data_IF_320710199780
#
_entry.id   IF_320710199780
#
_cell.length_a   1.000
_cell.length_b   1.000
_cell.length_c   1.000
_cell.angle_alpha   90.00
_cell.angle_beta   90.00
_cell.angle_gamma   90.00
#
_symmetry.space_group_name_H-M   'P 1'
#
loop_
_entity.id
_entity.type
_entity.pdbx_description
1 polymer ?
#
# COMPACT_ATOMS: atom_id res chain seq x y z
N UNK A 1 -10.99 -6.24 17.38
CA UNK A 1 -12.61 -5.80 16.81
C UNK A 1 -12.59 -4.31 16.24
N UNK A 2 -12.85 -4.36 15.08
CA UNK A 2 -12.77 -3.53 13.95
C UNK A 2 -13.56 -2.49 14.50
N UNK A 3 -12.83 -1.52 14.78
CA UNK A 3 -13.07 -0.05 15.26
C UNK A 3 -14.34 0.71 14.46
N UNK A 4 -15.09 1.03 15.33
CA UNK A 4 -16.28 2.10 14.43
C UNK A 4 -15.64 3.58 14.16
N UNK A 5 -15.75 3.18 12.36
CA UNK A 5 -15.24 4.13 11.51
C UNK A 5 -14.44 3.70 10.03
N UNK A 6 -13.76 2.38 9.91
CA UNK A 6 -13.96 1.64 8.82
C UNK A 6 -14.84 1.74 7.72
N UNK A 7 -14.97 2.10 7.00
CA UNK A 7 -16.27 1.72 6.00
C UNK A 7 -15.82 0.53 4.73
N UNK A 8 -14.22 0.98 4.59
CA UNK A 8 -13.96 -0.83 3.40
C UNK A 8 -13.13 -1.50 4.81
N UNK A 9 -12.83 -2.66 4.47
CA UNK A 9 -11.64 -3.10 4.83
C UNK A 9 -11.75 -4.58 3.96
N UNK A 10 -10.68 -4.36 3.39
CA UNK A 10 -10.77 -5.72 1.80
C UNK A 10 -9.21 -6.17 2.26
N UNK A 11 -9.11 -7.55 2.46
CA UNK A 11 -7.96 -8.22 1.68
C UNK A 11 -8.24 -8.88 0.58
N UNK A 12 -7.13 -8.86 -0.45
CA UNK A 12 -7.23 -9.51 -1.53
C UNK A 12 -5.81 -10.11 -1.73
N UNK A 13 -5.62 -11.10 -2.84
CA UNK A 13 -4.73 -12.44 -2.94
C UNK A 13 -4.51 -11.87 -4.27
N UNK A 14 -3.07 -11.63 -4.62
CA UNK A 14 -2.87 -11.41 -6.16
C UNK A 14 -1.63 -13.13 -6.65
N UNK A 15 -1.49 -13.17 -7.90
CA UNK A 15 -0.13 -14.12 -7.88
C UNK A 15 0.70 -13.89 -7.24
N UNK A 16 1.66 -15.71 -6.99
CA UNK A 16 2.61 -15.87 -6.26
C UNK A 16 2.16 -15.19 -4.34
N UNK A 17 0.83 -15.18 -3.93
CA UNK A 17 0.72 -15.00 -2.67
C UNK A 17 0.94 -13.54 -1.87
N UNK A 18 1.06 -12.83 -3.33
CA UNK A 18 1.13 -11.20 -2.58
C UNK A 18 -0.41 -10.98 -2.24
N UNK A 19 0.27 -10.68 -0.90
CA UNK A 19 -1.69 -9.98 -0.02
C UNK A 19 -1.20 -8.65 0.27
N UNK A 20 -2.90 -8.06 0.03
CA UNK A 20 -3.61 -6.46 0.28
C UNK A 20 -4.36 -6.79 1.26
N UNK A 21 -3.61 -5.84 2.18
CA UNK A 21 -5.04 -5.38 2.93
C UNK A 21 -5.44 -3.67 2.82
N UNK A 22 -6.30 -3.18 2.13
CA UNK A 22 -7.21 -2.33 2.05
C UNK A 22 -8.38 -1.91 3.36
N UNK A 23 -7.16 -0.37 3.87
CA UNK A 23 -8.60 0.30 4.53
C UNK A 23 -8.47 1.59 4.36
N UNK A 24 -10.48 1.82 4.49
CA UNK A 24 -10.39 3.21 4.30
C UNK A 24 -11.57 3.59 5.13
N UNK A 25 -11.26 4.58 5.79
CA UNK A 25 -12.29 5.17 7.06
C UNK A 25 -12.92 6.69 6.97
N UNK A 26 -14.25 6.82 7.04
CA UNK A 26 -15.44 7.98 7.45
C UNK A 26 -15.24 8.61 7.85
N UNK A 27 -14.01 8.94 8.83
CA UNK A 27 -13.33 9.88 9.40
C UNK A 27 -13.10 10.94 8.62
N UNK A 28 -12.09 9.99 7.72
CA UNK A 28 -10.83 10.89 6.55
C UNK A 28 -10.96 10.00 4.97
N UNK A 29 -12.16 10.13 4.82
CA UNK A 29 -12.18 9.61 2.98
C UNK A 29 -11.34 9.73 2.22
N UNK A 30 -10.65 10.40 2.46
CA UNK A 30 -9.07 11.31 1.33
C UNK A 30 -8.07 10.70 1.63
N UNK A 31 -8.12 9.44 2.55
CA UNK A 31 -7.15 8.23 3.25
C UNK A 31 -6.99 7.60 3.17
N UNK A 32 -6.59 6.39 2.30
CA UNK A 32 -6.66 5.03 2.23
C UNK A 32 -5.27 4.27 2.67
N UNK A 33 -5.45 3.43 3.81
CA UNK A 33 -4.25 2.68 4.49
C UNK A 33 -4.01 1.46 3.23
N UNK A 34 -2.44 1.09 2.63
CA UNK A 34 -2.29 -0.21 1.78
C UNK A 34 -1.44 -0.55 2.55
N UNK A 35 -1.41 -1.72 2.77
CA UNK A 35 -0.65 -3.02 3.67
C UNK A 35 -0.52 -3.90 2.49
N UNK A 36 0.86 -4.37 2.52
CA UNK A 36 1.00 -5.54 1.68
C UNK A 36 2.08 -6.28 2.06
N UNK A 37 1.37 -7.74 2.17
CA UNK A 37 2.43 -8.66 2.44
C UNK A 37 3.37 -9.38 1.19
N UNK A 38 4.48 -9.65 0.93
CA UNK A 38 5.05 -10.23 -0.08
C UNK A 38 5.15 -11.82 0.22
N UNK A 39 5.42 -12.58 -0.48
CA UNK A 39 5.97 -14.00 -0.24
C UNK A 39 7.15 -13.82 0.32
N UNK A 40 7.42 -15.30 0.66
CA UNK A 40 9.16 -15.50 0.73
C UNK A 40 9.55 -15.07 -0.29
N UNK A 41 11.10 -14.50 -0.37
CA UNK A 41 11.97 -14.23 -1.10
C UNK A 41 12.67 -15.57 -1.70
N UNK A 42 12.91 -15.59 -3.05
CA UNK A 42 13.70 -16.77 -3.25
C UNK A 42 15.28 -16.58 -3.05
N UNK A 43 16.34 -17.64 -2.88
CA UNK A 43 17.53 -17.49 -2.09
C UNK A 43 18.26 -16.69 -2.85
N UNK A 44 17.99 -16.32 -3.88
CA UNK A 44 18.89 -15.08 -4.98
C UNK A 44 18.35 -13.58 -4.54
N UNK A 45 17.14 -13.77 -3.88
CA UNK A 45 16.52 -12.11 -4.07
C UNK A 45 17.11 -11.49 -2.51
N UNK A 46 17.45 -10.71 -2.62
CA UNK A 46 18.06 -9.87 -1.48
C UNK A 46 16.74 -8.45 -1.03
N UNK A 47 16.35 -9.08 0.30
CA UNK A 47 15.54 -8.12 0.66
C UNK A 47 16.16 -7.63 2.34
N UNK A 48 15.74 -6.33 1.89
CA UNK A 48 16.06 -5.62 3.30
C UNK A 48 15.14 -5.22 3.94
N UNK A 49 15.06 -5.45 5.58
CA UNK A 49 13.58 -5.15 6.07
C UNK A 49 12.45 -5.77 5.44
N UNK A 50 12.98 -6.58 4.81
CA UNK A 50 11.18 -7.49 4.12
C UNK A 50 10.92 -6.93 2.84
N UNK A 51 11.44 -6.00 2.24
CA UNK A 51 11.30 -5.70 0.90
C UNK A 51 12.83 -5.38 -0.52
N UNK A 52 12.20 -6.03 -1.19
CA UNK A 52 13.42 -6.11 -2.17
C UNK A 52 14.25 -4.61 -1.98
N UNK A 53 15.44 -5.05 -2.21
CA UNK A 53 16.22 -4.05 -2.29
C UNK A 53 16.21 -2.31 -3.15
N UNK A 54 16.04 -1.02 -2.99
CA UNK A 54 15.74 -0.09 -3.20
C UNK A 54 14.03 0.01 -3.91
N UNK A 55 13.52 -0.69 -2.91
CA UNK A 55 11.68 -0.70 -3.24
C UNK A 55 11.46 0.59 -2.41
N UNK A 56 11.95 1.15 -1.59
CA UNK A 56 11.39 2.09 -0.74
C UNK A 56 12.23 3.52 -1.70
N UNK A 57 13.05 3.90 -1.80
CA UNK A 57 13.60 4.58 -2.80
C UNK A 57 12.60 4.88 -4.26
N UNK A 58 12.48 3.42 -5.23
CA UNK A 58 11.74 4.03 -6.54
C UNK A 58 9.99 4.26 -5.68
N UNK A 59 9.51 3.55 -4.21
CA UNK A 59 8.39 4.31 -4.20
C UNK A 59 7.85 5.87 -3.69
N UNK A 60 9.08 6.55 -3.41
CA UNK A 60 8.97 7.70 -3.07
C UNK A 60 9.57 8.23 -4.41
N UNK A 61 10.37 8.07 -5.06
CA UNK A 61 10.50 8.69 -6.45
C UNK A 61 9.19 8.60 -7.76
N UNK A 62 8.50 7.22 -7.26
CA UNK A 62 7.00 7.18 -8.36
C UNK A 62 6.10 7.93 -7.58
N UNK A 63 5.70 8.28 -6.35
CA UNK A 63 4.93 8.38 -5.70
C UNK A 63 4.87 9.35 -4.56
N UNK A 64 5.83 9.85 -4.19
CA UNK A 64 5.92 10.29 -2.68
C UNK A 64 5.47 11.41 -3.04
N UNK A 65 5.01 12.54 -3.70
CA UNK A 65 3.94 13.37 -3.37
C UNK A 65 2.48 12.99 -2.69
N UNK A 66 2.21 11.64 -3.38
CA UNK A 66 0.99 11.03 -3.03
C UNK A 66 0.73 10.02 -1.66
N UNK A 67 2.14 9.07 -1.51
CA UNK A 67 1.79 8.61 -0.02
C UNK A 67 3.01 8.65 0.76
N UNK A 68 2.81 8.47 2.04
CA UNK A 68 3.58 8.26 3.25
C UNK A 68 3.59 6.89 3.57
N UNK A 69 4.69 6.37 3.27
CA UNK A 69 5.69 5.10 3.63
C UNK A 69 5.17 5.14 5.94
N UNK A 70 4.74 4.11 6.40
CA UNK A 70 4.52 4.02 7.67
C UNK A 70 6.28 3.04 7.63
N UNK A 71 6.63 3.75 8.82
CA UNK A 71 7.73 2.85 9.61
C UNK A 71 7.54 2.79 10.68
N UNK A 72 7.89 1.90 11.81
CA UNK A 72 7.40 0.41 11.64
C UNK A 72 6.23 0.19 10.70
N UNK A 73 6.05 -0.78 9.86
CA UNK A 73 4.91 -1.27 8.65
C UNK A 73 3.82 -1.69 10.22
N UNK A 74 2.44 -2.26 9.49
CA UNK A 74 1.51 -3.16 10.19
C UNK A 74 1.90 -4.37 10.66
N UNK A 75 1.79 -4.47 12.12
CA UNK A 75 1.98 -6.06 12.24
C UNK A 75 1.45 -7.06 11.10
N UNK A 76 2.56 -8.26 10.64
CA UNK A 76 2.40 -9.20 9.72
C UNK A 76 2.52 -8.62 8.08
N UNK A 77 2.66 -7.56 7.64
CA UNK A 77 3.10 -6.85 6.06
C UNK A 77 3.76 -6.55 6.75
N UNK A 78 4.75 -6.12 4.84
CA UNK A 78 5.93 -5.95 4.50
C UNK A 78 6.00 -4.29 4.50
N UNK A 79 5.17 -4.29 3.98
CA UNK A 79 4.93 -1.96 3.53
C UNK A 79 3.54 -1.63 3.66
N UNK A 80 3.32 -1.10 4.58
CA UNK A 80 2.18 -0.18 4.91
C UNK A 80 2.29 1.46 4.30
N UNK A 81 1.77 1.99 3.33
CA UNK A 81 1.28 2.89 2.66
C UNK A 81 0.06 4.01 2.92
N UNK A 82 0.34 5.05 3.38
CA UNK A 82 -0.91 6.00 3.86
C UNK A 82 -1.25 6.87 2.28
N UNK A 83 -1.88 6.36 1.48
CA UNK A 83 -2.43 7.67 0.26
C UNK A 83 -3.07 8.48 0.57
N UNK A 84 -2.78 9.82 0.26
CA UNK A 84 -3.85 10.99 -0.05
C UNK A 84 -4.15 10.88 -1.49
N UNK A 85 -5.63 10.37 -1.36
CA UNK A 85 -6.33 10.49 -2.41
C UNK A 85 -6.85 12.25 -2.44
N UNK A 86 -6.77 12.80 -1.93
CA UNK A 86 -6.73 14.46 -2.39
C UNK A 86 -5.74 15.06 -3.26
N UNK A 87 -4.67 14.43 -3.44
CA UNK A 87 -3.43 14.77 -4.22
C UNK A 87 -3.44 14.10 -5.84
N UNK A 88 -4.10 12.99 -5.81
CA UNK A 88 -4.71 12.49 -6.87
C UNK A 88 -5.39 13.56 -8.14
N UNK A 89 -4.60 13.48 -9.08
CA UNK A 89 -4.72 14.11 -10.57
C UNK A 89 -6.21 14.32 -10.68
N UNK A 90 -6.74 15.20 -10.77
CA UNK A 90 -8.13 15.47 -11.18
C UNK A 90 -8.56 14.78 -12.23
N UNK A 91 -8.12 14.17 -13.27
CA UNK A 91 -8.16 13.69 -14.78
C UNK A 91 -7.54 12.12 -15.29
N UNK A 92 -8.35 11.33 -14.30
CA UNK A 92 -7.56 10.11 -14.46
C UNK A 92 -8.91 9.45 -15.86
N UNK A 93 -9.50 10.78 -16.99
CA UNK A 93 -10.53 9.91 -17.18
C UNK A 93 -9.92 9.39 -18.61
N UNK A 94 -10.25 8.15 -18.71
CA UNK A 94 -10.29 7.54 -20.07
C UNK A 94 -9.94 8.03 -21.11
N UNK A 95 -8.14 6.74 -21.75
CA UNK A 95 -8.19 6.38 -22.65
C UNK A 95 -9.14 5.78 -23.28
N UNK A 96 -10.14 6.29 -24.15
CA UNK A 96 -11.51 5.11 -24.59
C UNK A 96 -10.30 5.01 -25.69
N UNK A 97 -10.57 3.53 -26.00
CA UNK A 97 -9.61 2.22 -26.72
C UNK A 97 -10.37 2.53 -28.06
#
# INVERSE_FOLDING_TARGET
>A
SLEKGVELDHHWVEFDDVRYHIQVSMKNPHVLLLSVSLPTPSSETIFVCGLPFGAIEAIKAAYGNLVQILDPPRDGFNLTLKINLSKLPANQGTESF
#
